data_IF_369897483662
#
_entry.id   IF_369897483662
#
_cell.length_a   1.000
_cell.length_b   1.000
_cell.length_c   1.000
_cell.angle_alpha   90.00
_cell.angle_beta   90.00
_cell.angle_gamma   90.00
#
_symmetry.space_group_name_H-M   'P 1'
#
loop_
_entity.id
_entity.type
_entity.pdbx_description
1 polymer ?
#
# COMPACT_ATOMS: atom_id res chain seq x y z
N UNK A 1 8.93 -26.31 -6.66
CA UNK A 1 9.44 -25.38 -5.31
C UNK A 1 9.23 -24.63 -4.69
N UNK A 2 8.67 -24.74 -3.64
CA UNK A 2 8.54 -23.30 -2.86
C UNK A 2 9.79 -22.51 -3.01
N UNK A 3 9.26 -21.46 -3.25
CA UNK A 3 10.23 -20.02 -3.90
C UNK A 3 9.82 -19.34 -1.74
N UNK A 4 11.15 -19.81 -1.52
CA UNK A 4 10.97 -18.92 -0.34
C UNK A 4 11.32 -17.81 -0.64
N UNK A 5 10.15 -16.68 -0.47
CA UNK A 5 10.01 -14.94 -0.47
C UNK A 5 10.74 -14.43 0.63
N UNK A 6 11.98 -14.06 0.90
CA UNK A 6 12.55 -13.42 1.57
C UNK A 6 12.22 -12.15 2.02
N UNK A 7 11.90 -11.74 3.33
CA UNK A 7 11.12 -10.91 4.26
C UNK A 7 9.75 -11.29 4.80
N UNK A 8 9.32 -12.48 4.22
CA UNK A 8 7.89 -13.05 4.91
C UNK A 8 7.88 -13.15 5.93
N UNK A 9 6.58 -12.18 6.71
CA UNK A 9 6.75 -12.29 8.08
C UNK A 9 6.32 -13.80 8.89
N UNK A 10 6.67 -14.23 9.40
CA UNK A 10 6.48 -14.86 10.48
C UNK A 10 5.12 -15.19 11.25
N UNK A 11 3.82 -15.83 10.52
CA UNK A 11 2.79 -16.36 11.34
C UNK A 11 2.74 -16.65 12.31
N UNK A 12 1.85 -17.04 13.46
CA UNK A 12 1.09 -17.85 14.29
C UNK A 12 -0.17 -17.37 14.54
N UNK A 13 -0.79 -18.81 13.79
CA UNK A 13 -2.35 -18.63 13.92
C UNK A 13 -3.02 -19.63 15.38
N UNK A 14 -3.32 -18.96 16.22
CA UNK A 14 -3.55 -19.46 17.12
C UNK A 14 -5.01 -19.25 17.44
N UNK A 15 -5.92 -20.66 17.86
CA UNK A 15 -7.35 -21.17 17.20
C UNK A 15 -7.37 -21.98 18.87
N UNK A 16 -8.31 -21.25 19.85
CA UNK A 16 -8.50 -21.90 21.04
C UNK A 16 -9.90 -21.48 21.13
N UNK A 17 -10.54 -22.14 22.41
CA UNK A 17 -11.37 -22.00 23.44
C UNK A 17 -11.28 -21.97 24.51
N UNK A 18 -9.76 -22.16 25.17
CA UNK A 18 -9.17 -22.04 26.33
C UNK A 18 -8.56 -20.97 26.26
N UNK A 19 -8.24 -20.68 27.77
CA UNK A 19 -7.31 -19.47 28.67
C UNK A 19 -6.14 -19.74 28.00
N UNK A 20 -5.14 -18.88 27.71
CA UNK A 20 -4.19 -18.72 27.60
C UNK A 20 -2.96 -19.79 28.46
N UNK A 21 -1.65 -20.39 28.74
CA UNK A 21 -0.80 -20.93 29.08
C UNK A 21 -0.42 -19.58 29.88
N UNK A 22 0.07 -20.11 31.57
CA UNK A 22 0.78 -18.77 32.54
C UNK A 22 2.39 -18.57 31.96
N UNK A 23 2.80 -19.59 30.86
CA UNK A 23 4.33 -19.17 30.16
C UNK A 23 3.86 -18.55 29.29
N UNK A 24 4.00 -17.28 28.97
CA UNK A 24 4.14 -16.65 27.84
C UNK A 24 5.51 -15.47 27.13
N UNK A 25 6.60 -16.33 27.35
CA UNK A 25 7.58 -15.53 27.16
C UNK A 25 8.06 -15.51 25.81
N UNK A 26 8.91 -14.42 25.14
CA UNK A 26 9.08 -14.50 23.63
C UNK A 26 8.02 -13.94 23.07
N UNK A 27 6.51 -14.02 23.41
CA UNK A 27 5.47 -13.46 22.29
C UNK A 27 5.91 -12.30 22.34
N UNK A 28 6.61 -10.98 22.60
CA UNK A 28 6.81 -9.59 22.84
C UNK A 28 8.36 -9.70 22.19
N UNK A 29 8.74 -10.24 21.99
CA UNK A 29 10.09 -10.71 21.30
C UNK A 29 9.73 -11.11 19.46
N UNK A 30 8.93 -11.88 19.78
CA UNK A 30 8.13 -12.56 18.73
C UNK A 30 7.48 -11.30 17.67
N UNK A 31 6.11 -10.42 18.04
CA UNK A 31 6.19 -9.34 17.80
C UNK A 31 6.90 -8.06 17.52
N UNK A 32 7.85 -8.21 18.46
CA UNK A 32 8.91 -7.06 17.99
C UNK A 32 9.84 -7.12 16.92
N UNK A 33 10.05 -8.34 16.60
CA UNK A 33 10.71 -9.49 15.63
C UNK A 33 9.61 -9.34 14.05
N UNK A 34 8.94 -8.02 14.03
CA UNK A 34 8.00 -8.35 12.90
C UNK A 34 6.76 -9.36 12.73
N UNK A 35 7.23 -10.70 13.56
CA UNK A 35 6.13 -12.04 14.08
C UNK A 35 4.33 -11.35 13.76
N UNK A 36 3.51 -11.91 13.17
CA UNK A 36 1.97 -11.38 13.44
C UNK A 36 1.46 -13.07 14.03
N UNK A 37 0.79 -12.41 15.59
CA UNK A 37 0.11 -13.52 16.12
C UNK A 37 -1.83 -13.07 15.71
N UNK A 38 -2.17 -13.85 14.74
CA UNK A 38 -3.72 -14.35 15.07
C UNK A 38 -4.24 -14.69 15.74
N UNK A 39 -5.29 -14.25 16.11
CA UNK A 39 -5.63 -15.35 17.60
C UNK A 39 -7.14 -14.85 17.17
N UNK A 40 -8.19 -16.51 16.98
CA UNK A 40 -9.08 -16.87 16.49
C UNK A 40 -9.91 -17.06 18.09
N UNK A 41 -10.62 -16.77 19.28
CA UNK A 41 -11.42 -17.20 20.20
C UNK A 41 -12.45 -17.86 19.39
N UNK A 42 -12.43 -19.19 19.57
CA UNK A 42 -13.78 -19.78 19.61
C UNK A 42 -15.16 -19.46 20.03
N UNK A 43 -15.62 -18.80 20.14
CA UNK A 43 -16.94 -18.51 21.06
C UNK A 43 -18.42 -18.86 20.51
N UNK A 44 -18.64 -19.69 21.20
CA UNK A 44 -20.32 -19.91 20.63
C UNK A 44 -21.15 -18.68 20.92
N UNK A 45 -22.36 -19.09 20.21
CA UNK A 45 -23.64 -18.03 20.48
C UNK A 45 -24.22 -17.94 22.40
N UNK A 46 -24.07 -16.90 22.85
CA UNK A 46 -23.83 -16.57 24.08
C UNK A 46 -23.01 -17.14 25.00
N UNK A 47 -21.65 -16.96 24.33
CA UNK A 47 -20.63 -16.87 25.25
C UNK A 47 -20.01 -15.71 25.08
N UNK A 48 -19.17 -15.72 25.99
CA UNK A 48 -17.87 -14.06 25.97
C UNK A 48 -16.92 -14.63 25.79
N UNK A 49 -15.93 -13.47 25.33
CA UNK A 49 -14.52 -14.14 24.68
C UNK A 49 -13.82 -14.44 25.94
N UNK A 50 -12.84 -15.13 25.79
CA UNK A 50 -11.56 -15.44 26.90
C UNK A 50 -10.63 -14.09 27.28
N UNK A 51 -10.86 -13.94 28.61
CA UNK A 51 -10.03 -13.04 29.11
C UNK A 51 -8.72 -12.83 28.42
N UNK A 52 -8.15 -12.17 28.09
CA UNK A 52 -6.09 -11.58 28.08
C UNK A 52 -5.74 -12.79 26.55
N UNK A 53 -6.82 -13.66 25.82
CA UNK A 53 -6.80 -14.25 24.07
C UNK A 53 -6.21 -12.85 23.64
N UNK A 54 -6.78 -11.63 23.55
CA UNK A 54 -6.98 -10.45 22.57
C UNK A 54 -5.14 -9.69 23.10
N UNK A 55 -4.60 -10.29 24.37
CA UNK A 55 -3.43 -9.53 24.68
C UNK A 55 -2.08 -10.59 23.35
N UNK A 56 -2.78 -11.60 23.54
CA UNK A 56 -2.02 -12.75 22.77
C UNK A 56 -1.75 -12.31 21.43
N UNK A 57 -2.88 -11.86 20.97
CA UNK A 57 -2.73 -10.98 19.24
C UNK A 57 -1.82 -9.86 19.04
N UNK A 58 -1.44 -9.84 17.70
CA UNK A 58 -0.83 -8.86 16.79
C UNK A 58 -1.49 -7.21 17.15
N UNK A 59 -1.60 -6.47 16.90
CA UNK A 59 -2.17 -5.22 16.73
C UNK A 59 -3.47 -5.54 15.85
N UNK A 60 -4.53 -5.56 15.99
CA UNK A 60 -5.80 -5.74 15.39
C UNK A 60 -6.25 -7.14 14.60
N UNK A 61 -5.40 -8.26 15.02
CA UNK A 61 -5.18 -9.56 14.71
C UNK A 61 -5.75 -10.16 15.43
N UNK A 62 -7.09 -9.80 16.58
CA UNK A 62 -7.93 -10.44 17.51
C UNK A 62 -9.40 -11.01 16.80
N UNK A 63 -9.93 -11.81 17.31
CA UNK A 63 -10.65 -12.36 16.20
C UNK A 63 -12.41 -13.05 17.38
N UNK A 64 -12.95 -13.46 17.28
CA UNK A 64 -14.15 -14.25 17.82
C UNK A 64 -15.29 -15.39 16.50
N UNK A 65 -15.26 -15.10 15.23
CA UNK A 65 -15.75 -15.17 14.68
C UNK A 65 -15.33 -15.98 13.38
N UNK A 66 -14.17 -16.00 12.91
CA UNK A 66 -13.32 -16.43 11.95
C UNK A 66 -13.53 -17.67 11.63
N UNK A 67 -14.78 -18.82 11.82
CA UNK A 67 -14.91 -20.20 12.06
C UNK A 67 -16.31 -20.06 11.29
N UNK A 68 -16.75 -19.01 10.57
CA UNK A 68 -17.81 -18.91 9.84
C UNK A 68 -17.63 -19.19 8.16
N UNK A 69 -16.07 -18.88 8.21
CA UNK A 69 -15.84 -18.86 6.60
C UNK A 69 -14.52 -18.73 6.38
N UNK A 70 -14.17 -20.12 6.44
CA UNK A 70 -12.68 -20.35 6.37
C UNK A 70 -11.60 -19.58 5.28
N UNK A 71 -12.22 -19.35 4.13
CA UNK A 71 -11.85 -18.22 3.20
C UNK A 71 -11.71 -16.76 3.68
N UNK A 72 -11.98 -16.07 4.57
CA UNK A 72 -11.78 -15.10 5.09
C UNK A 72 -10.31 -15.31 5.90
N UNK A 73 -9.94 -16.65 6.43
CA UNK A 73 -8.55 -16.71 7.66
C UNK A 73 -7.29 -16.46 6.45
N UNK A 74 -7.50 -17.04 4.97
CA UNK A 74 -7.00 -16.78 4.14
C UNK A 74 -6.62 -15.49 3.71
N UNK A 75 -7.83 -14.47 3.71
CA UNK A 75 -7.14 -13.26 3.97
C UNK A 75 -6.20 -12.36 4.79
N UNK A 76 -6.28 -12.72 5.88
CA UNK A 76 -5.60 -12.73 6.77
C UNK A 76 -3.97 -12.39 6.98
N UNK A 77 -3.58 -13.90 6.18
CA UNK A 77 -2.00 -13.82 6.20
C UNK A 77 -1.99 -13.22 4.97
N UNK A 78 -2.81 -12.80 4.11
CA UNK A 78 -2.33 -11.89 3.03
C UNK A 78 -1.98 -10.48 3.65
N UNK A 79 -2.95 -10.18 4.26
CA UNK A 79 -3.17 -8.92 4.99
C UNK A 79 -1.50 -8.68 6.04
N UNK A 80 -1.71 -10.03 6.71
CA UNK A 80 0.05 -10.05 7.56
C UNK A 80 1.03 -10.19 6.63
N UNK A 81 1.31 -10.11 5.19
CA UNK A 81 2.35 -10.14 4.56
C UNK A 81 2.06 -8.88 3.41
N UNK A 82 1.33 -8.12 3.97
CA UNK A 82 1.14 -7.00 2.58
C UNK A 82 1.59 -6.06 3.23
N UNK A 83 3.50 -6.01 2.92
CA UNK A 83 4.45 -4.91 3.54
C UNK A 83 5.34 -4.29 2.35
N UNK A 84 5.99 -3.44 2.67
CA UNK A 84 7.26 -3.31 1.25
C UNK A 84 8.56 -4.04 1.62
N UNK A 85 9.27 -4.34 0.22
CA UNK A 85 10.87 -4.37 1.03
C UNK A 85 11.10 -2.28 1.87
N UNK A 86 12.25 -2.82 2.41
CA UNK A 86 13.39 -2.04 3.02
C UNK A 86 13.18 -0.43 2.48
N UNK A 87 13.31 -0.61 0.97
CA UNK A 87 13.63 0.16 0.29
C UNK A 87 12.66 1.12 -0.50
N UNK A 88 11.55 0.39 0.19
CA UNK A 88 9.76 0.83 -0.50
C UNK A 88 9.54 2.01 0.44
N UNK A 89 8.72 2.71 0.54
CA UNK A 89 7.69 3.30 1.19
C UNK A 89 6.13 2.71 1.01
N UNK A 90 5.91 2.30 2.03
CA UNK A 90 4.62 1.72 2.08
C UNK A 90 3.71 2.98 2.14
N UNK A 91 2.30 3.00 1.59
CA UNK A 91 1.02 3.92 1.51
C UNK A 91 0.13 2.51 2.34
N UNK A 92 -0.67 2.98 3.32
CA UNK A 92 -1.71 2.44 3.66
C UNK A 92 -3.26 3.20 3.51
N UNK A 93 -4.11 2.89 3.51
CA UNK A 93 -5.42 3.49 4.04
C UNK A 93 -5.59 2.70 5.02
N UNK A 94 -5.90 3.25 6.32
CA UNK A 94 -6.37 2.39 7.88
C UNK A 94 -7.87 2.39 7.84
N UNK A 95 -8.53 3.42 6.50
CA UNK A 95 -9.90 3.11 6.29
C UNK A 95 -10.18 1.86 5.71
N UNK A 96 -9.27 1.67 5.14
CA UNK A 96 -9.55 0.02 4.15
C UNK A 96 -9.24 -1.07 5.27
N UNK A 97 -8.10 -0.92 5.75
CA UNK A 97 -7.42 -2.01 6.80
C UNK A 97 -6.43 -1.57 7.87
N UNK A 98 -6.95 -1.78 8.90
CA UNK A 98 -5.87 -1.12 10.15
C UNK A 98 -4.62 -2.16 10.39
N UNK A 99 -4.80 -2.80 9.42
CA UNK A 99 -4.23 -4.36 9.76
C UNK A 99 -2.65 -4.20 9.01
N UNK A 100 -2.68 -3.75 7.80
CA UNK A 100 -1.99 -3.60 6.63
C UNK A 100 -0.95 -2.50 7.31
N UNK A 101 0.30 -2.62 6.22
CA UNK A 101 1.15 -1.59 6.38
C UNK A 101 1.30 -0.99 4.80
N UNK A 102 0.83 -1.60 4.10
CA UNK A 102 0.88 -1.22 2.69
C UNK A 102 0.00 -1.54 1.76
N UNK A 103 -1.47 -1.48 2.07
CA UNK A 103 -3.14 -2.15 1.74
C UNK A 103 -3.00 -0.93 -0.31
N UNK A 104 -2.47 0.22 0.25
CA UNK A 104 -2.44 0.93 -0.93
C UNK A 104 -1.06 1.11 -2.32
N UNK A 105 -0.24 0.06 -1.73
CA UNK A 105 0.94 -0.27 -2.24
C UNK A 105 2.14 0.10 -1.57
N UNK A 106 3.43 -0.22 -2.69
CA UNK A 106 4.55 -0.01 -1.94
C UNK A 106 5.35 1.01 -3.11
N UNK A 107 6.10 2.25 -2.67
CA UNK A 107 6.68 3.24 -3.65
C UNK A 107 8.31 3.49 -3.63
N UNK A 108 8.94 3.32 -4.58
CA UNK A 108 9.93 3.48 -4.58
C UNK A 108 10.13 4.86 -5.84
N UNK A 109 11.03 6.34 -5.07
CA UNK A 109 11.33 7.15 -5.88
C UNK A 109 12.43 7.09 -6.71
N UNK A 110 12.64 7.21 -8.12
CA UNK A 110 13.88 7.60 -8.56
C UNK A 110 14.14 8.81 -9.17
N UNK A 111 15.12 9.25 -8.60
CA UNK A 111 16.14 10.66 -9.04
C UNK A 111 16.99 10.47 -10.22
N UNK A 112 16.94 10.12 -11.17
CA UNK A 112 17.69 10.08 -12.51
C UNK A 112 17.48 10.66 -13.91
N UNK A 113 15.93 11.38 -13.91
CA UNK A 113 16.00 12.23 -15.33
C UNK A 113 16.12 11.99 -16.12
N UNK A 114 15.60 10.43 -16.66
CA UNK A 114 15.19 9.61 -17.78
C UNK A 114 13.70 10.32 -18.76
N UNK A 115 13.71 10.04 -19.88
CA UNK A 115 12.71 10.49 -20.68
C UNK A 115 11.56 9.36 -20.47
N UNK A 116 10.03 9.35 -20.21
CA UNK A 116 8.81 8.78 -19.59
C UNK A 116 8.91 7.39 -20.52
N UNK A 117 8.59 6.89 -21.30
CA UNK A 117 9.11 5.85 -21.75
C UNK A 117 10.87 4.76 -21.11
N UNK A 118 11.55 5.06 -20.80
CA UNK A 118 12.34 4.47 -20.13
C UNK A 118 12.16 4.14 -18.64
N UNK A 119 11.15 5.46 -18.15
CA UNK A 119 10.87 5.42 -16.50
C UNK A 119 9.77 4.07 -16.75
N UNK A 120 8.99 4.12 -17.37
CA UNK A 120 7.96 3.14 -17.15
C UNK A 120 8.54 1.68 -17.59
N UNK A 121 9.56 1.44 -18.83
CA UNK A 121 10.40 0.40 -18.88
C UNK A 121 11.54 0.17 -17.49
N UNK A 122 11.53 0.99 -16.73
CA UNK A 122 12.60 0.92 -15.99
C UNK A 122 11.73 -0.22 -14.48
N UNK A 123 10.64 0.53 -14.18
CA UNK A 123 9.18 0.37 -12.98
C UNK A 123 8.86 -1.54 -13.75
N UNK A 124 8.77 -1.25 -15.13
CA UNK A 124 8.52 -2.59 -15.43
C UNK A 124 9.99 -3.90 -14.99
N UNK A 125 10.69 -3.35 -15.33
CA UNK A 125 12.15 -4.25 -15.28
C UNK A 125 12.30 -4.45 -13.78
N UNK A 126 11.41 -4.15 -12.83
CA UNK A 126 11.54 -4.17 -11.44
C UNK A 126 10.15 -4.73 -10.96
N UNK A 127 9.39 -5.61 -11.91
CA UNK A 127 7.94 -5.88 -11.29
C UNK A 127 7.05 -4.89 -11.27
N UNK A 128 7.28 -3.66 -11.22
CA UNK A 128 6.60 -2.67 -10.66
C UNK A 128 5.96 -2.23 -12.04
N UNK A 129 5.51 -0.35 -11.58
CA UNK A 129 4.91 0.55 -13.11
C UNK A 129 4.93 1.89 -12.44
N UNK A 130 5.20 2.76 -13.15
CA UNK A 130 4.83 4.36 -12.63
C UNK A 130 3.68 4.12 -11.91
N UNK A 131 3.25 5.05 -11.26
CA UNK A 131 2.24 5.30 -10.69
C UNK A 131 0.99 5.91 -11.07
N UNK A 132 -0.14 5.25 -10.79
CA UNK A 132 -1.56 5.88 -11.52
C UNK A 132 -1.80 6.84 -9.39
N UNK A 133 -2.52 7.74 -9.86
CA UNK A 133 -2.80 8.60 -8.62
C UNK A 133 -4.31 8.69 -9.05
N UNK A 134 -5.50 8.48 -8.48
CA UNK A 134 -6.45 8.22 -8.38
C UNK A 134 -7.40 9.10 -6.96
N UNK A 135 -6.76 9.69 -6.20
CA UNK A 135 -7.48 10.19 -4.54
C UNK A 135 -6.37 11.39 -4.38
N UNK A 136 -6.91 12.76 -3.27
CA UNK A 136 -6.09 13.27 -2.98
C UNK A 136 -5.14 13.02 -1.74
N UNK A 137 -5.27 11.46 -1.34
CA UNK A 137 -4.55 11.27 -0.27
C UNK A 137 -3.34 10.45 -1.05
N UNK A 138 -3.49 9.71 -1.98
CA UNK A 138 -2.50 8.63 -2.82
C UNK A 138 -1.47 10.02 -3.46
N UNK A 139 -2.51 11.36 -3.90
CA UNK A 139 -1.22 12.45 -4.38
C UNK A 139 -0.61 13.30 -3.49
N UNK A 140 -0.90 13.48 -2.18
CA UNK A 140 -0.61 14.02 -1.18
C UNK A 140 0.94 13.08 -0.82
N UNK A 141 0.64 11.33 -0.53
CA UNK A 141 1.64 10.79 -0.07
C UNK A 141 3.16 10.44 -0.97
N UNK A 142 2.21 10.63 -2.69
CA UNK A 142 3.38 10.68 -3.56
C UNK A 142 4.55 11.60 -3.58
N UNK A 143 3.86 12.56 -3.20
CA UNK A 143 4.45 14.26 -3.52
C UNK A 143 5.42 14.13 -2.15
N UNK A 144 5.02 13.56 -1.04
CA UNK A 144 5.61 13.45 -0.33
C UNK A 144 7.07 12.45 -0.06
N UNK A 145 6.90 11.39 -0.64
CA UNK A 145 7.76 10.91 -0.77
C UNK A 145 9.08 10.71 -1.30
N UNK A 146 8.20 11.65 -2.93
CA UNK A 146 9.47 12.52 -4.04
C UNK A 146 10.31 13.83 -3.12
N UNK A 147 9.65 14.30 -2.08
CA UNK A 147 10.22 15.45 -1.60
C UNK A 147 11.50 15.27 -0.94
N UNK A 148 11.96 13.85 -0.81
CA UNK A 148 13.09 13.57 -0.25
C UNK A 148 14.43 14.19 -0.94
N UNK A 149 14.22 14.21 -1.89
CA UNK A 149 14.59 14.70 -3.79
C UNK A 149 15.24 16.04 -3.09
N UNK A 150 14.43 16.77 -2.56
CA UNK A 150 14.13 18.81 -2.59
C UNK A 150 12.58 19.32 -3.00
N UNK A 151 12.49 20.79 -3.02
CA UNK A 151 11.37 20.98 -3.81
C UNK A 151 11.38 21.14 -4.82
N UNK A 152 10.09 21.41 -5.72
CA UNK A 152 9.65 21.23 -6.80
C UNK A 152 10.65 20.21 -7.78
N UNK A 153 10.26 19.21 -6.88
CA UNK A 153 10.82 17.50 -7.88
C UNK A 153 9.47 17.39 -8.94
N UNK A 154 10.33 17.65 -10.77
CA UNK A 154 9.33 16.61 -10.92
C UNK A 154 9.29 15.36 -10.95
N UNK A 155 7.90 14.61 -11.30
CA UNK A 155 8.29 12.65 -11.16
C UNK A 155 7.66 12.65 -12.29
N UNK A 156 7.02 11.81 -12.93
CA UNK A 156 6.24 10.67 -14.62
C UNK A 156 5.13 10.05 -13.55
N UNK A 157 3.94 10.32 -13.98
CA UNK A 157 2.88 9.43 -13.39
C UNK A 157 2.32 8.50 -14.53
N UNK A 158 1.75 7.73 -14.40
CA UNK A 158 1.25 6.99 -15.49
C UNK A 158 0.41 7.19 -16.04
N UNK A 159 0.34 8.33 -16.47
CA UNK A 159 -1.03 9.07 -17.81
C UNK A 159 0.12 9.66 -18.97
N UNK A 160 -0.78 9.49 -19.72
CA UNK A 160 -0.55 9.44 -21.12
C UNK A 160 -1.56 10.34 -22.32
N UNK A 161 -1.24 10.88 -23.04
CA UNK A 161 -2.20 11.63 -24.08
C UNK A 161 -2.10 10.41 -25.12
N UNK A 162 -3.17 9.39 -25.41
CA UNK A 162 -2.99 8.50 -26.96
C UNK A 162 -3.20 8.89 -28.28
N UNK A 163 -3.23 10.49 -27.95
CA UNK A 163 -3.61 11.22 -29.35
C UNK A 163 -5.10 11.54 -29.20
N UNK A 164 -5.95 11.11 -28.49
CA UNK A 164 -7.70 11.13 -28.76
C UNK A 164 -7.77 11.51 -26.95
N UNK A 165 -7.18 10.75 -26.06
CA UNK A 165 -7.50 11.20 -24.38
C UNK A 165 -6.11 10.53 -23.54
N UNK A 166 -6.48 10.94 -22.21
CA UNK A 166 -5.83 10.87 -21.30
C UNK A 166 -5.55 9.22 -20.75
N UNK A 167 -5.20 8.60 -21.02
CA UNK A 167 -5.09 7.28 -20.32
C UNK A 167 -4.16 6.75 -19.18
N UNK A 168 -4.66 6.23 -18.27
CA UNK A 168 -3.90 5.65 -17.26
C UNK A 168 -3.13 4.26 -17.94
N UNK A 169 -1.95 4.00 -17.26
CA UNK A 169 -1.15 2.15 -17.41
C UNK A 169 -2.13 1.03 -17.49
N UNK A 170 -2.71 1.41 -15.60
CA UNK A 170 -3.63 0.27 -14.80
C UNK A 170 -5.46 0.71 -15.75
N UNK A 171 -5.32 1.12 -16.74
CA UNK A 171 -6.53 1.29 -17.56
C UNK A 171 -7.75 1.95 -16.58
N UNK A 172 -7.36 2.28 -14.96
CA UNK A 172 -8.63 2.78 -14.59
C UNK A 172 -9.16 4.01 -15.39
N UNK A 173 -9.93 4.35 -15.04
CA UNK A 173 -11.86 5.26 -16.13
C UNK A 173 -11.19 6.77 -14.64
N UNK A 174 -11.00 6.52 -13.76
CA UNK A 174 -11.23 7.43 -12.60
C UNK A 174 -11.50 8.54 -12.63
N UNK A 175 -12.24 9.43 -12.80
CA UNK A 175 -12.47 11.01 -13.39
C UNK A 175 -11.00 12.38 -11.90
N UNK A 176 -10.47 11.67 -11.47
CA UNK A 176 -9.51 12.40 -10.84
C UNK A 176 -8.48 12.40 -11.08
N UNK A 177 -7.75 14.05 -11.50
CA UNK A 177 -7.16 14.77 -11.92
C UNK A 177 -6.71 15.65 -10.65
N UNK A 178 -5.56 16.17 -10.91
CA UNK A 178 -4.85 17.57 -10.51
C UNK A 178 -3.85 18.37 -11.14
N UNK A 179 -4.64 18.33 -12.54
CA UNK A 179 -4.21 18.93 -13.94
C UNK A 179 -4.14 20.50 -12.97
N UNK A 180 -2.84 21.39 -13.32
CA UNK A 180 -2.75 22.84 -13.32
C UNK A 180 -3.61 23.66 -13.70
N UNK A 181 -4.45 24.13 -13.13
CA UNK A 181 -5.53 25.32 -13.39
C UNK A 181 -4.76 26.59 -13.63
N UNK A 182 -3.66 26.66 -13.13
CA UNK A 182 -3.00 28.38 -13.21
C UNK A 182 -2.62 28.69 -14.33
N UNK A 183 -1.67 27.10 -15.45
CA UNK A 183 -1.32 27.38 -16.57
C UNK A 183 -1.96 26.61 -17.52
N UNK A 184 -3.28 26.38 -17.18
CA UNK A 184 -4.29 25.76 -18.43
C UNK A 184 -3.96 24.52 -18.75
N UNK A 185 -3.46 23.83 -17.87
CA UNK A 185 -3.31 22.26 -18.01
C UNK A 185 -4.59 21.49 -17.67
N UNK A 186 -4.76 20.31 -18.61
CA UNK A 186 -3.52 19.71 -19.27
C UNK A 186 -3.61 20.53 -21.12
N UNK A 187 -2.85 20.77 -20.94
CA UNK A 187 -2.58 21.61 -22.93
C UNK A 187 -1.50 20.79 -23.69
N UNK A 188 -2.17 20.44 -24.64
CA UNK A 188 -1.67 19.33 -25.63
C UNK A 188 -0.87 20.35 -26.97
N UNK A 189 -1.41 22.02 -26.72
CA UNK A 189 -0.94 22.97 -27.92
C UNK A 189 -0.96 22.27 -28.78
N UNK A 190 -2.03 21.30 -29.43
CA UNK A 190 -1.96 20.11 -30.86
C UNK A 190 -1.25 19.11 -30.99
N UNK A 191 -0.07 18.90 -29.73
CA UNK A 191 0.87 18.02 -30.07
C UNK A 191 -0.22 16.52 -29.88
N UNK A 192 -0.19 15.57 -29.84
CA UNK A 192 -0.14 14.32 -29.28
C UNK A 192 0.70 13.50 -28.91
N UNK A 193 0.70 11.85 -28.22
CA UNK A 193 1.13 11.39 -27.21
C UNK A 193 2.13 12.02 -26.42
N UNK A 194 1.43 13.10 -25.44
CA UNK A 194 2.09 13.47 -24.63
C UNK A 194 2.16 12.59 -22.98
N UNK A 195 3.24 12.91 -22.36
CA UNK A 195 3.42 12.26 -20.96
C UNK A 195 2.89 13.37 -20.31
N UNK A 196 2.28 12.60 -18.92
CA UNK A 196 1.76 13.48 -17.48
C UNK A 196 3.13 13.46 -16.57
N UNK A 197 3.69 14.62 -16.14
CA UNK A 197 4.43 14.70 -14.90
C UNK A 197 3.63 15.80 -13.92
N UNK A 198 3.72 15.01 -12.52
CA UNK A 198 3.55 15.68 -11.28
C UNK A 198 4.63 16.50 -10.91
N UNK A 199 4.44 18.06 -10.25
CA UNK A 199 5.67 18.47 -9.30
C UNK A 199 4.72 19.22 -8.22
N UNK A 200 5.24 19.05 -7.10
CA UNK A 200 4.95 20.25 -6.23
C UNK A 200 5.38 21.32 -6.59
N UNK A 201 4.47 22.31 -6.01
CA UNK A 201 4.43 23.71 -6.50
C UNK A 201 4.57 23.95 -4.88
N UNK A 202 4.32 25.64 -4.49
CA UNK A 202 4.14 26.38 -3.28
C UNK A 202 3.70 25.40 -1.77
N UNK A 203 4.54 24.86 -0.89
CA UNK A 203 3.86 23.73 0.04
C UNK A 203 3.54 22.51 -0.22
N UNK A 204 2.58 22.31 0.41
CA UNK A 204 2.20 20.63 -0.36
C UNK A 204 1.36 20.31 -1.67
N UNK A 205 0.56 21.66 -1.95
CA UNK A 205 0.47 21.35 -3.70
C UNK A 205 0.84 20.97 -4.10
N UNK A 206 0.08 20.18 -4.68
CA UNK A 206 0.81 19.27 -6.29
C UNK A 206 -0.09 19.91 -7.63
N UNK A 207 0.39 19.58 -8.72
CA UNK A 207 -0.35 20.38 -9.81
C UNK A 207 0.54 18.75 -10.96
N UNK A 208 -0.76 18.64 -11.69
CA UNK A 208 -0.19 18.00 -13.27
C UNK A 208 0.16 18.79 -14.34
N UNK A 209 1.23 18.54 -15.13
CA UNK A 209 1.45 18.96 -16.71
C UNK A 209 2.12 18.22 -17.98
#
# INVERSE_FOLDING_TARGET
MPSYRENTRQIIYYLTNSAPGTNMNGIDDFKTGGGIIIVNDFVLEGEVPIPGLKNLASDNYFFTDLSENFINSLGLFCEANCYCDPNHHPFNDDKVSPRTEANRGCFHPVNNGIPFEKARETCHKTNSNLVSIHDADKEYFVSSVVAIFGSKKKYWIALENDGTNWVWDDKSTDPFNDWDKSTNQPNTNGGKLMCAYAVNTQGLNVGWY
#
